data_IF_572701395946
#
_entry.id   IF_572701395946
#
_cell.length_a   1.000
_cell.length_b   1.000
_cell.length_c   1.000
_cell.angle_alpha   90.00
_cell.angle_beta   90.00
_cell.angle_gamma   90.00
#
_symmetry.space_group_name_H-M   'P 1'
#
loop_
_entity.id
_entity.type
_entity.pdbx_description
1 polymer ?
#
# COMPACT_ATOMS: atom_id res chain seq x y z
N UNK A 1 -21.04 -8.79 -39.15
CA UNK A 1 -21.95 -9.72 -40.77
C UNK A 1 -23.29 -8.87 -40.35
N UNK A 2 -24.27 -8.72 -41.36
CA UNK A 2 -25.66 -8.44 -41.46
C UNK A 2 -25.99 -9.26 -40.11
N UNK A 3 -26.63 -8.60 -39.36
CA UNK A 3 -27.63 -9.42 -38.57
C UNK A 3 -26.69 -9.27 -37.26
N UNK A 4 -25.76 -8.73 -37.22
CA UNK A 4 -24.82 -9.21 -35.30
C UNK A 4 -25.25 -7.97 -34.31
N UNK A 5 -25.46 -8.36 -33.51
CA UNK A 5 -25.85 -7.39 -31.91
C UNK A 5 -24.29 -6.59 -31.85
N UNK A 6 -24.07 -5.44 -31.86
CA UNK A 6 -23.56 -4.47 -31.42
C UNK A 6 -23.49 -3.32 -30.05
N UNK A 7 -22.84 -3.41 -29.42
CA UNK A 7 -22.97 -2.10 -28.46
C UNK A 7 -22.47 -0.68 -29.22
N UNK A 8 -23.19 0.61 -28.69
CA UNK A 8 -23.24 1.62 -29.27
C UNK A 8 -22.97 2.60 -28.11
N UNK A 9 -22.45 3.20 -27.86
CA UNK A 9 -22.31 4.90 -26.76
C UNK A 9 -22.46 5.89 -28.20
N UNK A 10 -24.07 6.61 -27.29
CA UNK A 10 -24.63 7.97 -27.82
C UNK A 10 -24.42 8.97 -27.35
N UNK A 11 -23.69 10.04 -27.26
CA UNK A 11 -23.15 11.03 -26.12
C UNK A 11 -23.98 11.87 -26.91
N UNK A 12 -24.21 13.09 -26.16
CA UNK A 12 -25.40 13.87 -26.06
C UNK A 12 -25.19 14.70 -27.26
N UNK A 13 -23.65 14.63 -28.10
CA UNK A 13 -23.44 15.38 -29.28
C UNK A 13 -24.45 14.51 -30.29
N UNK A 14 -24.79 13.67 -30.66
CA UNK A 14 -25.66 12.60 -31.42
C UNK A 14 -24.66 11.80 -32.04
N UNK A 15 -23.36 11.82 -32.53
CA UNK A 15 -22.42 10.72 -32.76
C UNK A 15 -22.43 9.47 -31.98
N UNK A 16 -22.95 8.33 -32.41
CA UNK A 16 -22.38 6.94 -31.95
C UNK A 16 -21.26 6.53 -32.03
N UNK A 17 -20.41 5.73 -31.26
CA UNK A 17 -19.41 5.29 -31.35
C UNK A 17 -19.48 3.74 -30.97
N UNK A 18 -19.12 3.07 -32.10
CA UNK A 18 -19.26 1.05 -31.79
C UNK A 18 -18.06 0.96 -30.47
N UNK A 19 -18.73 0.29 -29.73
CA UNK A 19 -18.15 0.40 -28.20
C UNK A 19 -18.45 -1.74 -28.30
N UNK A 20 -17.57 -2.43 -27.22
CA UNK A 20 -17.65 -3.52 -26.71
C UNK A 20 -17.27 -3.85 -25.06
N UNK A 21 -18.35 -4.80 -24.62
CA UNK A 21 -18.22 -5.13 -23.50
C UNK A 21 -16.65 -5.69 -23.07
N UNK A 22 -16.31 -4.61 -21.91
CA UNK A 22 -14.69 -4.73 -21.67
C UNK A 22 -14.69 -6.23 -20.89
N UNK A 23 -13.98 -7.47 -21.67
CA UNK A 23 -13.74 -8.80 -20.61
C UNK A 23 -12.81 -8.60 -19.59
N UNK A 24 -11.94 -7.38 -19.81
CA UNK A 24 -11.72 -7.36 -17.68
C UNK A 24 -12.34 -6.35 -17.50
N UNK A 25 -12.59 -6.71 -15.81
CA UNK A 25 -13.20 -6.35 -14.97
C UNK A 25 -12.21 -5.13 -14.08
N UNK A 26 -13.26 -4.47 -13.05
CA UNK A 26 -12.60 -3.67 -12.18
C UNK A 26 -13.36 -3.45 -11.03
N UNK A 27 -12.87 -2.93 -9.90
CA UNK A 27 -13.52 -2.68 -8.75
C UNK A 27 -13.04 -1.58 -7.89
N UNK A 28 -13.78 -0.68 -7.36
CA UNK A 28 -13.66 0.69 -6.97
C UNK A 28 -14.36 0.59 -5.45
N UNK A 29 -13.57 0.79 -3.85
CA UNK A 29 -14.44 1.00 -3.15
C UNK A 29 -14.02 2.54 -2.24
N UNK A 30 -14.43 2.85 -1.89
CA UNK A 30 -14.77 4.88 -1.38
C UNK A 30 -15.35 4.66 -0.03
N UNK A 31 -13.77 4.95 1.17
CA UNK A 31 -14.22 4.91 2.67
C UNK A 31 -13.94 5.82 3.13
N UNK A 32 -14.52 6.76 4.30
CA UNK A 32 -14.08 7.54 5.59
C UNK A 32 -13.32 6.49 6.50
N UNK A 33 -11.90 6.95 6.53
CA UNK A 33 -10.74 6.91 7.27
C UNK A 33 -11.62 6.43 8.91
N UNK A 34 -11.92 7.65 9.33
CA UNK A 34 -12.41 8.18 10.59
C UNK A 34 -13.60 7.10 10.87
N UNK A 35 -14.45 6.95 10.24
CA UNK A 35 -15.27 5.71 10.57
C UNK A 35 -15.55 4.69 10.27
N UNK A 36 -15.05 4.53 9.19
CA UNK A 36 -15.23 2.87 8.01
C UNK A 36 -16.56 3.00 7.44
N UNK A 37 -17.26 3.90 7.54
CA UNK A 37 -18.78 4.22 6.17
C UNK A 37 -17.79 4.33 4.92
N UNK A 38 -18.28 3.06 4.18
CA UNK A 38 -18.24 2.81 2.36
C UNK A 38 -19.20 3.99 2.17
N UNK A 39 -19.02 4.84 1.36
CA UNK A 39 -19.03 5.89 0.93
C UNK A 39 -19.50 5.76 -1.07
N UNK A 40 -18.99 4.97 -1.67
CA UNK A 40 -18.97 4.21 -3.26
C UNK A 40 -18.47 2.81 -3.02
N UNK A 41 -19.15 1.72 -3.74
CA UNK A 41 -18.83 0.21 -3.51
C UNK A 41 -19.00 0.06 -4.98
N UNK A 42 -18.22 -0.06 -6.14
CA UNK A 42 -18.66 -0.61 -7.12
C UNK A 42 -18.02 -1.92 -7.79
N UNK A 43 -18.64 -3.49 -7.89
CA UNK A 43 -18.13 -4.42 -7.35
C UNK A 43 -17.85 -5.23 -8.95
N UNK A 44 -17.93 -4.33 -9.94
CA UNK A 44 -17.67 -4.80 -11.42
C UNK A 44 -18.40 -3.94 -12.70
N UNK A 45 -17.99 -4.18 -13.79
CA UNK A 45 -18.16 -3.34 -14.91
C UNK A 45 -19.40 -2.90 -15.27
N UNK A 46 -20.40 -4.09 -14.81
CA UNK A 46 -21.92 -4.36 -15.20
C UNK A 46 -23.01 -4.86 -14.07
N UNK A 47 -23.45 -4.70 -13.12
CA UNK A 47 -24.34 -5.85 -11.83
C UNK A 47 -25.22 -6.55 -13.18
N UNK A 48 -25.40 -6.16 -13.92
CA UNK A 48 -26.45 -6.93 -14.86
C UNK A 48 -25.77 -8.21 -15.50
N UNK A 49 -24.46 -8.22 -15.35
CA UNK A 49 -23.70 -9.33 -15.79
C UNK A 49 -23.04 -10.58 -15.02
N UNK A 50 -23.11 -10.11 -13.63
CA UNK A 50 -23.29 -10.72 -12.37
C UNK A 50 -23.15 -10.01 -11.29
N UNK A 51 -23.64 -10.77 -10.32
CA UNK A 51 -23.99 -10.55 -8.60
C UNK A 51 -22.67 -10.70 -7.92
N UNK A 52 -21.75 -10.75 -8.46
CA UNK A 52 -19.98 -10.98 -7.68
C UNK A 52 -19.78 -9.70 -7.81
N UNK A 53 -19.31 -9.39 -6.31
CA UNK A 53 -18.72 -8.05 -5.87
C UNK A 53 -17.28 -8.61 -5.37
N UNK A 54 -16.41 -7.92 -6.60
CA UNK A 54 -15.00 -8.05 -6.35
C UNK A 54 -14.00 -7.39 -5.58
N UNK A 55 -15.05 -6.35 -4.97
CA UNK A 55 -14.79 -5.51 -3.82
C UNK A 55 -14.47 -6.80 -2.41
N UNK A 56 -15.73 -7.42 -2.26
CA UNK A 56 -16.04 -7.95 -1.15
C UNK A 56 -15.22 -9.55 -1.26
N UNK A 57 -15.89 -10.03 -2.48
CA UNK A 57 -15.15 -11.39 -2.52
C UNK A 57 -14.31 -11.92 -3.49
N UNK A 58 -13.26 -11.10 -3.94
CA UNK A 58 -12.37 -11.27 -4.92
C UNK A 58 -11.63 -11.24 -4.34
N UNK A 59 -10.78 -12.47 -3.94
CA UNK A 59 -9.11 -12.92 -3.24
C UNK A 59 -8.30 -12.21 -4.37
N UNK A 60 -7.29 -11.73 -4.60
CA UNK A 60 -6.46 -11.42 -5.39
C UNK A 60 -5.25 -11.15 -4.85
N UNK A 61 -3.90 -10.79 -5.55
CA UNK A 61 -3.13 -10.67 -4.88
C UNK A 61 -2.71 -9.16 -4.95
N UNK A 62 -2.77 -8.71 -3.70
CA UNK A 62 -2.37 -7.30 -3.58
C UNK A 62 -1.14 -6.50 -4.35
N UNK A 63 0.19 -7.31 -4.67
CA UNK A 63 1.38 -7.22 -5.15
C UNK A 63 2.28 -5.83 -4.22
N UNK A 64 2.71 -5.33 -5.14
CA UNK A 64 3.41 -3.69 -4.44
C UNK A 64 2.31 -2.88 -3.72
N UNK A 65 0.98 -2.82 -3.55
CA UNK A 65 0.62 -2.62 -3.13
C UNK A 65 0.47 -2.92 -1.38
N UNK A 66 0.72 -4.01 -0.81
CA UNK A 66 1.19 -4.70 0.15
C UNK A 66 2.15 -3.59 0.93
N UNK A 67 3.46 -3.31 0.28
CA UNK A 67 4.55 -2.59 0.92
C UNK A 67 4.08 -1.43 2.27
N UNK A 68 3.48 -0.72 2.07
CA UNK A 68 3.27 0.08 3.07
C UNK A 68 2.81 -0.48 4.39
N UNK A 69 2.17 -1.76 4.29
CA UNK A 69 2.04 -2.67 5.48
C UNK A 69 2.99 -3.57 5.95
N UNK A 70 4.20 -3.62 4.93
CA UNK A 70 5.39 -4.07 5.61
C UNK A 70 6.18 -2.88 5.96
N UNK A 71 6.11 -2.11 5.33
CA UNK A 71 6.73 -0.88 5.86
C UNK A 71 6.43 -0.87 7.22
N UNK A 72 5.15 -0.38 7.48
CA UNK A 72 4.98 -0.08 9.14
C UNK A 72 4.95 -1.30 9.90
N UNK A 73 4.88 -2.03 9.47
CA UNK A 73 5.32 -3.73 10.27
C UNK A 73 7.28 -3.26 10.52
N UNK A 74 7.92 -2.69 9.69
CA UNK A 74 9.61 -2.27 10.51
C UNK A 74 9.48 -1.31 11.05
N UNK A 75 8.88 -0.14 11.00
CA UNK A 75 9.01 1.38 11.41
C UNK A 75 8.22 1.18 13.67
N UNK A 76 7.05 0.20 13.46
CA UNK A 76 6.74 -0.11 14.58
C UNK A 76 7.51 0.04 15.14
N UNK A 77 7.44 -0.14 16.94
CA UNK A 77 8.31 0.16 17.98
C UNK A 77 8.50 -1.79 18.15
N UNK A 78 10.03 -2.10 18.65
CA UNK A 78 10.23 -3.88 18.66
C UNK A 78 9.58 -3.97 20.09
N UNK A 79 9.08 -5.27 20.24
CA UNK A 79 7.96 -6.03 21.43
C UNK A 79 9.26 -6.45 22.49
N UNK A 80 10.22 -6.56 22.04
CA UNK A 80 11.01 -6.45 22.94
C UNK A 80 13.04 -6.40 22.74
N UNK A 81 13.49 -6.21 23.58
CA UNK A 81 14.87 -5.76 23.33
C UNK A 81 15.55 -6.58 22.54
N UNK A 82 16.64 -6.24 21.29
CA UNK A 82 17.00 -7.37 20.64
C UNK A 82 16.73 -7.96 19.83
N UNK A 83 14.98 -7.43 19.31
CA UNK A 83 14.28 -8.20 17.96
C UNK A 83 14.76 -7.06 17.15
N UNK A 84 14.90 -7.82 16.07
CA UNK A 84 15.42 -7.25 14.61
C UNK A 84 14.69 -6.71 13.60
N UNK A 85 15.05 -5.69 12.70
CA UNK A 85 14.10 -5.51 12.08
C UNK A 85 12.65 -4.39 12.37
N UNK A 86 12.98 -4.01 13.52
CA UNK A 86 11.74 -2.87 13.73
C UNK A 86 12.13 -1.85 14.69
N UNK A 87 11.23 -1.27 14.78
CA UNK A 87 11.99 0.60 15.35
C UNK A 87 12.72 1.48 14.55
N UNK A 88 12.31 0.96 12.72
CA UNK A 88 13.22 1.53 11.89
C UNK A 88 13.09 3.03 11.85
N UNK A 89 13.22 3.87 11.06
CA UNK A 89 12.56 5.26 10.36
C UNK A 89 12.71 5.28 9.08
N UNK A 90 11.98 6.40 8.04
CA UNK A 90 11.85 6.48 7.40
C UNK A 90 13.42 6.91 6.53
N UNK A 91 14.36 7.09 7.31
CA UNK A 91 15.82 7.82 6.93
C UNK A 91 16.73 6.92 7.02
N UNK A 92 16.23 5.51 7.58
CA UNK A 92 16.81 4.21 7.37
C UNK A 92 17.34 3.92 6.18
N UNK A 93 18.73 3.41 5.72
CA UNK A 93 19.25 2.79 4.70
C UNK A 93 19.33 1.70 4.48
N UNK A 94 18.77 0.79 3.97
CA UNK A 94 18.45 -0.27 3.02
C UNK A 94 19.49 -0.44 1.66
N UNK A 95 20.19 -1.19 1.52
CA UNK A 95 20.81 -1.49 0.38
C UNK A 95 19.70 -2.16 -0.67
N UNK A 96 19.43 -1.31 -1.91
CA UNK A 96 19.34 -1.76 -2.66
C UNK A 96 20.46 -2.94 -3.72
N UNK A 97 20.35 -3.86 -3.83
CA UNK A 97 21.07 -4.49 -4.66
C UNK A 97 20.62 -5.87 -4.97
N UNK A 98 20.89 -6.94 -5.34
CA UNK A 98 20.71 -8.43 -5.54
C UNK A 98 20.45 -8.85 -4.74
N UNK A 99 19.64 -9.53 -4.45
CA UNK A 99 19.12 -10.48 -2.72
C UNK A 99 18.67 -11.68 -3.35
N UNK A 100 19.34 -12.98 -2.20
CA UNK A 100 18.88 -14.21 -2.60
C UNK A 100 18.99 -14.65 -1.01
N UNK A 101 18.13 -15.81 -0.47
CA UNK A 101 17.89 -16.53 0.63
C UNK A 101 17.51 -17.42 0.32
N UNK A 102 17.82 -18.82 1.04
CA UNK A 102 17.15 -19.92 1.03
C UNK A 102 15.98 -19.64 1.95
N UNK A 103 14.76 -20.03 1.25
CA UNK A 103 13.31 -20.62 1.82
C UNK A 103 13.37 -21.59 2.78
N UNK A 104 12.47 -21.79 3.19
CA UNK A 104 12.13 -23.39 4.56
C UNK A 104 12.38 -24.59 3.19
N UNK A 105 11.94 -24.31 2.81
CA UNK A 105 11.83 -25.80 1.45
C UNK A 105 13.26 -25.75 0.73
N UNK A 106 13.99 -25.23 0.94
CA UNK A 106 15.39 -25.49 0.05
C UNK A 106 15.00 -24.85 -0.80
N UNK A 107 14.39 -24.70 -1.58
CA UNK A 107 14.35 -23.11 -2.57
C UNK A 107 15.07 -22.28 -2.23
N UNK A 108 15.53 -21.21 -3.40
CA UNK A 108 16.08 -20.31 -3.50
C UNK A 108 14.92 -18.61 -3.79
N UNK A 109 14.75 -17.87 -3.16
CA UNK A 109 13.78 -16.81 -3.20
C UNK A 109 14.91 -15.64 -3.49
N UNK A 110 14.82 -15.23 -4.43
CA UNK A 110 15.83 -14.22 -5.14
C UNK A 110 14.82 -13.35 -6.11
N UNK A 111 13.87 -12.16 -5.36
CA UNK A 111 13.64 -11.08 -5.85
C UNK A 111 14.71 -9.81 -6.66
N UNK A 112 13.72 -9.92 -7.70
CA UNK A 112 13.60 -8.57 -8.64
C UNK A 112 13.23 -7.64 -8.77
N UNK A 113 13.95 -6.21 -8.73
CA UNK A 113 13.01 -5.22 -9.42
C UNK A 113 12.53 -4.88 -10.17
N UNK A 114 11.73 -4.32 -10.86
CA UNK A 114 10.71 -4.02 -11.66
C UNK A 114 11.45 -3.46 -12.72
N UNK A 115 13.00 -2.79 -12.42
CA UNK A 115 13.62 -2.54 -13.26
C UNK A 115 14.73 -3.21 -13.37
N UNK A 116 15.01 -4.49 -14.09
CA UNK A 116 16.25 -5.41 -13.31
C UNK A 116 17.78 -5.25 -13.79
N UNK A 117 17.68 -3.60 -13.94
CA UNK A 117 19.54 -3.97 -14.63
C UNK A 117 19.82 -2.63 -13.65
N UNK A 118 18.89 -1.85 -12.76
CA UNK A 118 19.86 -0.72 -11.87
C UNK A 118 19.24 -1.11 -10.70
N UNK A 119 21.01 -1.03 -9.92
CA UNK A 119 20.32 -1.20 -8.64
C UNK A 119 20.82 0.32 -7.53
N UNK A 120 20.32 0.82 -6.77
CA UNK A 120 20.59 2.04 -6.23
C UNK A 120 21.53 2.55 -5.15
N UNK A 121 21.71 1.14 -4.50
CA UNK A 121 23.07 0.99 -3.35
C UNK A 121 22.08 0.99 -2.15
N UNK A 122 23.07 1.85 -0.94
CA UNK A 122 22.33 2.12 0.01
C UNK A 122 21.26 3.27 -0.28
N UNK A 123 20.01 3.09 0.14
CA UNK A 123 19.27 3.98 -0.01
C UNK A 123 18.04 4.35 1.05
N UNK A 124 17.50 5.65 1.24
CA UNK A 124 16.19 5.80 2.08
C UNK A 124 14.83 4.70 2.57
N UNK A 125 14.72 4.89 2.96
CA UNK A 125 13.32 3.46 3.44
C UNK A 125 12.47 4.08 2.42
N UNK A 126 12.33 5.91 2.87
CA UNK A 126 11.53 6.49 2.18
C UNK A 126 11.53 6.43 0.51
N UNK A 127 12.71 6.07 -0.06
CA UNK A 127 12.43 6.47 -1.83
C UNK A 127 12.45 4.70 -1.74
N UNK A 128 12.29 3.86 -1.00
CA UNK A 128 12.16 2.21 -1.23
C UNK A 128 11.00 2.00 -1.60
N UNK A 129 10.07 3.01 -0.63
CA UNK A 129 8.44 2.90 -1.13
C UNK A 129 7.89 3.24 -1.98
N UNK A 130 8.66 4.78 -2.36
CA UNK A 130 8.31 5.71 -3.50
C UNK A 130 8.28 5.03 -5.15
N UNK A 131 9.71 4.27 -4.72
CA UNK A 131 10.02 3.87 -6.14
C UNK A 131 9.46 2.73 -6.17
N UNK A 132 9.06 1.91 -4.70
CA UNK A 132 8.75 0.47 -5.04
C UNK A 132 9.75 -0.57 -5.07
N UNK A 133 11.00 -0.87 -4.25
CA UNK A 133 12.03 -1.51 -4.31
C UNK A 133 11.77 -2.72 -4.06
N UNK A 134 11.68 -4.00 -4.93
CA UNK A 134 11.26 -5.23 -4.56
C UNK A 134 12.25 -5.69 -3.70
N UNK A 135 14.09 -5.59 -3.58
CA UNK A 135 15.26 -6.06 -2.99
C UNK A 135 15.56 -5.65 -1.72
N UNK A 136 15.30 -4.39 -1.44
CA UNK A 136 14.91 -3.25 -0.39
C UNK A 136 13.67 -3.67 0.76
N UNK A 137 12.46 -4.37 -0.10
CA UNK A 137 11.37 -4.48 0.57
C UNK A 137 11.84 -6.12 1.33
N UNK A 138 12.23 -6.99 0.54
CA UNK A 138 12.85 -8.39 0.75
C UNK A 138 13.77 -8.37 1.75
N UNK A 139 14.91 -7.35 1.98
CA UNK A 139 15.58 -7.28 2.88
C UNK A 139 14.73 -7.21 4.30
N UNK A 140 13.75 -6.09 4.12
CA UNK A 140 13.14 -5.90 5.59
C UNK A 140 12.34 -6.89 5.99
N UNK A 141 11.74 -7.73 5.23
CA UNK A 141 11.27 -8.93 5.14
C UNK A 141 11.82 -9.76 5.71
N UNK A 142 13.55 -9.97 5.77
CA UNK A 142 14.39 -10.74 5.98
C UNK A 142 14.63 -10.08 7.51
N UNK A 143 14.89 -9.25 7.49
CA UNK A 143 15.23 -8.97 8.61
C UNK A 143 14.24 -9.04 10.20
N UNK A 144 13.39 -8.46 9.53
CA UNK A 144 12.00 -8.92 10.71
C UNK A 144 11.32 -10.25 10.86
N UNK A 145 11.90 -10.98 9.80
CA UNK A 145 10.84 -12.37 10.10
C UNK A 145 9.82 -12.15 9.17
N UNK A 146 9.14 -13.24 8.23
CA UNK A 146 7.66 -13.34 7.60
C UNK A 146 6.18 -13.22 8.62
N UNK A 147 6.44 -13.53 9.72
CA UNK A 147 5.95 -13.59 11.00
C UNK A 147 5.21 -12.47 11.75
N UNK A 148 6.13 -11.64 11.69
CA UNK A 148 5.88 -10.14 11.85
C UNK A 148 5.21 -9.69 10.72
N UNK A 149 5.56 -9.67 9.87
CA UNK A 149 4.98 -9.07 8.87
C UNK A 149 3.35 -9.59 8.61
N UNK A 150 2.93 -11.03 8.47
CA UNK A 150 1.74 -11.76 8.19
C UNK A 150 1.26 -11.27 10.12
N UNK A 151 1.52 -10.99 11.40
CA UNK A 151 0.72 -10.85 12.16
C UNK A 151 0.41 -9.34 12.44
N UNK A 152 1.48 -8.56 11.88
CA UNK A 152 0.65 -7.07 11.27
C UNK A 152 -0.44 -6.88 10.33
N UNK A 153 -0.14 -7.46 9.40
CA UNK A 153 -1.56 -7.92 8.24
C UNK A 153 -2.49 -8.36 8.55
N UNK A 154 -2.80 -9.15 9.40
CA UNK A 154 -3.64 -9.97 10.46
C UNK A 154 -4.13 -9.03 11.02
N UNK A 155 -3.62 -8.55 11.88
CA UNK A 155 -3.93 -7.54 13.26
C UNK A 155 -4.78 -6.25 12.42
N UNK A 156 -4.38 -5.66 11.27
CA UNK A 156 -5.04 -5.16 10.53
C UNK A 156 -6.46 -5.39 9.45
N UNK A 157 -6.92 -6.59 9.53
CA UNK A 157 -7.67 -7.20 9.04
C UNK A 157 -7.83 -7.89 7.34
N UNK A 158 -6.17 -7.82 6.85
CA UNK A 158 -5.82 -8.33 5.89
C UNK A 158 -5.85 -9.45 5.78
N UNK A 159 -5.53 -10.39 6.25
CA UNK A 159 -5.87 -11.82 6.41
C UNK A 159 -6.37 -12.52 8.07
N UNK A 160 -6.73 -13.63 7.66
CA UNK A 160 -7.67 -14.17 8.60
C UNK A 160 -6.02 -14.92 9.40
N UNK A 161 -6.06 -14.83 11.17
CA UNK A 161 -5.32 -15.17 12.16
C UNK A 161 -4.80 -16.96 11.77
N UNK A 162 -6.23 -17.39 11.19
CA UNK A 162 -5.73 -18.59 11.28
C UNK A 162 -5.06 -19.31 10.07
N UNK A 163 -4.74 -18.22 8.80
CA UNK A 163 -3.78 -18.66 7.71
C UNK A 163 -2.25 -18.57 7.97
N UNK A 164 -1.85 -18.90 9.00
CA UNK A 164 -0.67 -19.32 9.76
C UNK A 164 0.56 -19.23 8.44
N UNK A 165 0.15 -20.03 7.37
CA UNK A 165 0.85 -20.72 6.37
C UNK A 165 1.51 -19.76 5.29
N UNK A 166 0.76 -18.81 5.15
CA UNK A 166 0.96 -17.40 4.46
C UNK A 166 2.35 -16.84 5.19
N UNK A 167 3.08 -16.96 6.17
CA UNK A 167 3.87 -15.92 6.83
C UNK A 167 5.25 -16.81 6.13
N UNK A 168 5.54 -16.60 5.15
CA UNK A 168 7.04 -16.60 4.15
C UNK A 168 7.48 -15.08 3.22
N UNK A 169 8.63 -15.43 3.20
CA UNK A 169 9.46 -14.48 2.77
C UNK A 169 8.48 -13.48 2.06
N UNK A 170 7.88 -14.13 0.64
CA UNK A 170 7.52 -13.61 -0.42
C UNK A 170 5.84 -12.97 -0.41
N UNK A 171 5.48 -12.97 1.05
CA UNK A 171 4.00 -12.20 1.65
C UNK A 171 4.84 -10.85 1.53
N UNK A 172 5.92 -10.31 1.85
CA UNK A 172 6.31 -9.07 1.77
C UNK A 172 6.08 -8.23 0.89
N UNK A 173 5.84 -9.71 -0.85
CA UNK A 173 5.68 -8.42 -1.79
C UNK A 173 4.32 -8.76 -2.48
N UNK A 174 3.49 -9.28 -1.62
CA UNK A 174 2.05 -9.18 -1.60
C UNK A 174 1.45 -10.54 -2.46
N UNK A 175 1.99 -11.63 -2.14
CA UNK A 175 1.67 -13.11 -2.63
C UNK A 175 0.39 -13.22 -2.40
N UNK A 176 0.24 -13.68 -0.86
CA UNK A 176 -1.15 -13.33 -0.08
C UNK A 176 -2.44 -12.64 -0.91
N UNK A 177 -3.72 -13.66 -1.12
CA UNK A 177 -4.81 -13.70 -1.52
C UNK A 177 -5.61 -12.48 -0.57
N UNK A 178 -5.82 -11.79 -1.03
CA UNK A 178 -7.24 -11.00 -0.26
C UNK A 178 -8.10 -9.86 -0.69
N UNK A 179 -8.92 -8.85 -0.44
CA UNK A 179 -9.80 -8.53 -1.03
C UNK A 179 -9.98 -7.00 -1.31
N UNK A 180 -10.49 -6.30 -2.10
CA UNK A 180 -10.22 -4.70 -2.11
C UNK A 180 -10.84 -3.61 -0.94
N UNK A 181 -12.03 -4.59 -0.77
CA UNK A 181 -12.21 -4.12 1.22
C UNK A 181 -11.49 -4.10 2.21
N UNK A 182 -10.78 -5.33 2.42
CA UNK A 182 -9.58 -5.20 3.40
C UNK A 182 -8.57 -4.38 2.89
N UNK A 183 -7.63 -4.62 1.98
CA UNK A 183 -6.76 -3.55 1.89
C UNK A 183 -7.44 -2.31 2.12
N UNK A 184 -7.95 -2.16 1.42
CA UNK A 184 -9.03 -0.22 1.68
C UNK A 184 -9.18 0.12 2.92
N UNK A 185 -9.25 -0.88 3.75
CA UNK A 185 -10.03 -0.56 5.19
C UNK A 185 -8.21 -0.67 5.89
N UNK A 186 -7.45 -1.32 5.74
CA UNK A 186 -6.11 -1.32 6.47
C UNK A 186 -5.66 -0.25 5.98
N UNK A 187 -5.68 0.49 4.73
CA UNK A 187 -5.03 1.58 4.67
C UNK A 187 -5.74 3.12 5.01
N UNK A 188 -7.08 2.66 5.65
CA UNK A 188 -7.92 3.30 6.29
C UNK A 188 -7.61 3.46 7.96
N UNK A 189 -7.07 2.57 8.63
CA UNK A 189 -6.29 2.62 9.56
C UNK A 189 -5.24 3.14 9.47
N UNK A 190 -4.33 3.33 8.41
CA UNK A 190 -2.85 4.23 7.88
C UNK A 190 -3.54 6.02 8.55
N UNK A 191 -4.37 5.75 7.96
CA UNK A 191 -4.79 7.14 7.36
C UNK A 191 -5.09 7.80 8.97
N UNK A 192 -6.49 7.30 9.38
CA UNK A 192 -6.76 7.76 10.58
C UNK A 192 -5.93 7.69 11.89
N UNK A 193 -4.44 7.82 11.67
CA UNK A 193 -3.60 7.11 12.55
C UNK A 193 -3.52 6.15 13.56
N UNK A 194 -3.92 5.27 13.10
CA UNK A 194 -3.64 3.72 13.52
C UNK A 194 -4.92 3.19 14.19
N UNK A 195 -6.13 3.54 14.22
CA UNK A 195 -7.11 3.49 14.97
C UNK A 195 -8.17 2.70 14.28
N UNK A 196 -8.49 1.27 14.91
CA UNK A 196 -9.49 0.34 14.53
C UNK A 196 -10.95 0.59 13.78
N UNK A 197 -10.92 0.23 12.48
CA UNK A 197 -11.98 0.44 12.18
C UNK A 197 -12.94 -0.61 11.58
N UNK A 198 -13.86 -0.68 11.39
CA UNK A 198 -14.66 -1.92 10.66
C UNK A 198 -15.53 -1.77 8.90
N UNK A 199 -16.12 -1.95 8.34
CA UNK A 199 -16.63 -1.32 6.99
C UNK A 199 -17.82 -1.40 7.56
N UNK A 200 -18.80 0.26 7.00
CA UNK A 200 -19.77 -0.15 7.50
C UNK A 200 -20.64 0.23 6.15
N UNK A 201 -21.31 -0.39 6.05
CA UNK A 201 -22.30 -0.33 5.15
C UNK A 201 -23.97 0.28 5.09
N UNK A 202 -24.08 0.15 6.58
CA UNK A 202 -25.66 0.35 6.74
C UNK A 202 -25.51 0.99 8.32
N UNK A 203 -25.55 2.61 8.32
CA UNK A 203 -25.72 3.29 9.18
C UNK A 203 -26.61 3.17 10.34
N UNK A 204 -27.44 3.00 9.93
CA UNK A 204 -29.19 2.68 10.96
C UNK A 204 -30.30 2.30 10.53
N UNK A 205 -30.80 2.03 11.43
CA UNK A 205 -32.34 0.99 10.88
C UNK A 205 -32.98 1.60 11.59
N UNK A 206 -34.14 1.92 11.33
CA UNK A 206 -35.44 2.64 11.62
C UNK A 206 -36.52 1.85 11.12
N UNK A 207 -37.46 1.95 12.37
CA UNK A 207 -38.82 1.67 12.03
C UNK A 207 -39.43 2.39 11.29
N UNK A 208 -41.22 1.61 10.76
CA UNK A 208 -41.82 2.98 9.68
C UNK A 208 -42.52 4.52 10.80
N UNK A 209 -42.12 4.22 12.13
CA UNK A 209 -42.40 5.47 13.17
C UNK A 209 -41.31 6.73 13.15
N UNK A 210 -40.15 6.06 12.34
CA UNK A 210 -39.25 6.80 12.09
C UNK A 210 -38.00 6.78 13.78
N UNK A 211 -38.25 5.55 14.54
CA UNK A 211 -37.81 5.56 15.68
C UNK A 211 -36.38 4.45 15.38
N UNK A 212 -34.91 5.07 15.65
CA UNK A 212 -34.17 4.32 15.37
C UNK A 212 -33.66 2.90 16.14
N UNK A 213 -33.87 1.65 15.32
CA UNK A 213 -33.63 0.91 16.14
C UNK A 213 -32.06 0.17 16.32
N UNK A 214 -31.69 0.37 15.57
CA UNK A 214 -30.06 -0.03 15.46
C UNK A 214 -29.21 1.13 14.47
N UNK A 215 -27.93 1.36 15.41
CA UNK A 215 -26.96 2.13 15.12
C UNK A 215 -25.75 1.31 14.58
N UNK A 216 -24.66 1.79 14.27
CA UNK A 216 -23.81 0.83 13.69
C UNK A 216 -22.49 1.63 14.83
N UNK A 217 -23.00 3.00 15.01
CA UNK A 217 -21.72 4.12 16.00
C UNK A 217 -22.62 4.13 17.21
N UNK A 218 -22.20 2.72 18.04
CA UNK A 218 -22.15 2.91 19.76
C UNK A 218 -21.66 3.48 20.42
N UNK A 219 -20.42 4.47 20.64
CA UNK A 219 -20.16 5.68 21.24
C UNK A 219 -20.75 6.17 22.10
N UNK A 220 -20.60 6.30 23.18
CA UNK A 220 -21.50 6.75 24.40
C UNK A 220 -21.38 9.22 23.27
N UNK A 221 -22.73 9.45 23.79
CA UNK A 221 -22.52 10.84 23.20
C UNK A 221 -23.38 11.73 23.75
N UNK A 222 -22.35 12.18 25.61
CA UNK A 222 -23.22 12.86 25.99
C UNK A 222 -23.69 14.24 25.78
N UNK A 223 -24.63 14.56 25.57
CA UNK A 223 -25.07 15.88 24.83
C UNK A 223 -26.02 15.55 23.70
N UNK A 224 -25.57 14.52 23.00
CA UNK A 224 -26.26 14.25 21.30
C UNK A 224 -27.83 14.27 21.72
N UNK A 225 -28.60 14.38 22.74
CA UNK A 225 -29.90 14.46 23.13
C UNK A 225 -30.30 15.99 23.11
N UNK A 226 -29.62 17.16 24.33
CA UNK A 226 -29.20 17.98 24.36
C UNK A 226 -30.52 19.25 23.52
N UNK A 227 -31.12 19.81 24.21
CA UNK A 227 -31.85 20.90 22.90
C UNK A 227 -30.49 21.97 23.02
N UNK A 228 -30.85 22.28 21.34
CA UNK A 228 -29.92 23.20 20.89
C UNK A 228 -30.28 24.75 21.36
N UNK A 229 -29.25 25.00 22.57
CA UNK A 229 -28.94 25.96 22.71
C UNK A 229 -27.88 27.36 21.98
N UNK A 230 -27.59 26.79 21.12
CA UNK A 230 -26.12 27.49 20.42
C UNK A 230 -24.94 26.76 21.33
N UNK A 231 -24.30 25.96 22.24
CA UNK A 231 -23.80 25.22 22.01
C UNK A 231 -22.96 24.63 21.13
N UNK A 232 -21.51 24.36 21.21
CA UNK A 232 -20.55 23.79 20.26
C UNK A 232 -21.47 21.93 20.08
N UNK A 233 -21.22 21.17 18.85
CA UNK A 233 -21.55 19.76 18.93
C UNK A 233 -20.84 19.08 20.15
N UNK A 234 -21.37 18.10 20.31
CA UNK A 234 -20.74 17.28 21.61
C UNK A 234 -19.47 16.45 21.19
N UNK A 235 -18.37 16.25 21.98
CA UNK A 235 -17.44 15.94 21.68
C UNK A 235 -17.46 14.21 21.75
N UNK A 236 -17.50 13.57 20.69
CA UNK A 236 -17.32 11.83 20.96
C UNK A 236 -16.26 11.68 21.42
N UNK A 237 -15.88 10.53 22.65
CA UNK A 237 -14.96 10.36 22.52
C UNK A 237 -14.52 8.96 21.45
N UNK A 238 -13.12 9.27 21.46
CA UNK A 238 -12.67 8.13 20.45
C UNK A 238 -11.90 6.43 20.94
N UNK A 239 -13.11 5.97 21.48
CA UNK A 239 -12.88 4.97 22.18
C UNK A 239 -12.07 3.65 21.15
N UNK A 240 -12.03 3.65 20.16
CA UNK A 240 -11.33 2.55 18.92
C UNK A 240 -10.03 2.39 19.20
N UNK A 241 -10.34 0.90 19.48
CA UNK A 241 -8.63 0.04 19.48
C UNK A 241 -7.58 0.89 18.96
N UNK A 242 -6.51 1.12 19.70
CA UNK A 242 -5.26 1.37 18.58
C UNK A 242 -4.17 0.19 18.08
N UNK A 243 -4.35 0.23 16.89
CA UNK A 243 -3.78 -1.26 15.99
C UNK A 243 -2.49 -0.86 15.25
N UNK A 244 -1.65 0.57 15.27
CA UNK A 244 -0.86 0.98 14.48
C UNK A 244 -0.17 2.05 15.59
N UNK A 245 0.70 2.30 15.83
CA UNK A 245 1.56 3.70 16.31
C UNK A 245 0.80 4.73 15.67
N UNK A 246 0.77 6.20 16.10
CA UNK A 246 0.39 6.90 15.72
C UNK A 246 1.73 7.85 14.64
N UNK A 247 2.71 7.46 15.19
CA UNK A 247 3.80 8.10 14.86
C UNK A 247 4.29 7.30 13.74
N UNK A 248 4.21 5.67 13.43
CA UNK A 248 4.40 4.66 12.32
C UNK A 248 3.37 4.94 11.64
N UNK A 249 2.29 5.17 11.45
CA UNK A 249 0.48 5.86 10.84
C UNK A 249 1.20 6.67 9.81
N UNK A 250 1.57 7.61 10.56
CA UNK A 250 1.76 9.25 10.17
C UNK A 250 3.22 8.93 9.35
N UNK A 251 4.42 8.56 9.40
CA UNK A 251 5.49 7.91 8.81
C UNK A 251 5.26 7.58 7.91
N UNK A 252 4.26 6.41 7.74
CA UNK A 252 3.80 5.39 6.42
C UNK A 252 2.94 6.24 5.60
N UNK A 253 2.29 7.01 5.95
CA UNK A 253 1.42 8.15 5.09
C UNK A 253 2.08 8.97 4.35
N UNK A 254 3.36 10.08 4.91
CA UNK A 254 4.23 10.80 4.65
C UNK A 254 5.06 10.10 3.54
N UNK A 255 5.51 8.69 3.74
CA UNK A 255 6.41 7.63 2.58
C UNK A 255 5.06 7.65 1.25
N UNK A 256 4.21 7.27 1.62
CA UNK A 256 2.97 6.87 0.77
C UNK A 256 2.86 8.28 -0.18
N UNK A 257 2.75 9.50 0.45
CA UNK A 257 2.67 10.82 0.10
C UNK A 257 4.04 10.51 -1.53
N UNK A 258 4.99 10.57 -1.20
CA UNK A 258 6.46 10.42 -2.11
C UNK A 258 5.85 9.68 -3.17
N UNK A 259 4.75 8.62 -3.07
CA UNK A 259 4.70 7.67 -4.41
C UNK A 259 4.39 8.27 -5.48
N UNK A 260 2.84 9.59 -4.95
CA UNK A 260 2.55 10.77 -6.46
C UNK A 260 3.11 11.61 -5.86
N UNK A 261 4.19 12.09 -4.72
CA UNK A 261 5.08 13.15 -4.95
C UNK A 261 6.14 13.18 -6.36
N UNK A 262 6.88 11.61 -6.59
CA UNK A 262 7.62 11.98 -6.89
C UNK A 262 7.73 10.44 -7.42
N UNK A 263 6.72 9.54 -7.31
CA UNK A 263 7.18 8.12 -7.50
C UNK A 263 6.69 7.10 -8.43
N UNK A 264 6.02 6.07 -8.36
CA UNK A 264 5.24 5.03 -9.02
C UNK A 264 3.78 5.53 -9.60
N UNK A 265 3.38 6.93 -8.82
CA UNK A 265 2.08 7.21 -9.09
C UNK A 265 1.99 8.82 -9.58
N UNK A 266 2.89 9.27 -10.17
CA UNK A 266 2.79 10.28 -10.11
C UNK A 266 1.51 11.13 -11.47
N UNK A 267 0.68 10.21 -11.88
CA UNK A 267 0.03 10.46 -12.68
C UNK A 267 -1.48 11.58 -12.18
N UNK A 268 -2.09 11.10 -10.80
CA UNK A 268 -2.32 11.53 -9.72
C UNK A 268 -1.98 12.82 -9.47
N UNK A 269 -0.97 13.37 -9.15
CA UNK A 269 -0.82 14.43 -8.94
C UNK A 269 -1.38 16.10 -9.55
N UNK A 270 -2.31 15.33 -10.90
CA UNK A 270 -3.11 16.29 -11.50
C UNK A 270 -4.50 16.47 -10.84
N UNK A 271 -4.67 15.82 -9.87
CA UNK A 271 -6.29 16.57 -9.21
C UNK A 271 -5.06 17.99 -8.35
N UNK A 272 -4.24 17.95 -7.98
CA UNK A 272 -4.24 18.99 -7.50
C UNK A 272 -4.22 19.43 -5.80
N UNK A 273 -4.47 18.11 -4.91
CA UNK A 273 -4.73 18.39 -4.02
C UNK A 273 -3.59 17.25 -3.14
N UNK A 274 -3.37 17.13 -1.45
CA UNK A 274 -2.57 16.00 -0.91
C UNK A 274 -3.29 15.21 -0.72
N UNK A 275 -2.06 13.83 -1.88
CA UNK A 275 -3.18 12.50 -1.85
C UNK A 275 -1.91 11.87 -1.61
N UNK A 276 -1.77 10.60 -0.91
CA UNK A 276 -1.05 9.73 -0.64
C UNK A 276 -1.65 8.40 -1.19
N UNK A 277 -0.75 7.40 -1.44
CA UNK A 277 -1.06 6.03 -2.27
C UNK A 277 -0.03 5.20 -2.56
N UNK A 278 -0.37 3.87 -3.04
CA UNK A 278 0.58 2.93 -3.64
C UNK A 278 0.15 2.04 -4.90
N UNK A 279 1.23 1.90 -5.57
CA UNK A 279 0.93 1.00 -7.11
C UNK A 279 1.12 -0.05 -6.44
N UNK A 280 0.19 -1.25 -7.04
CA UNK A 280 0.27 -2.95 -6.77
C UNK A 280 0.27 -3.65 -8.52
N UNK A 281 1.06 -4.06 -8.55
CA UNK A 281 1.72 -5.17 -9.48
C UNK A 281 1.99 -6.22 -9.84
N UNK A 282 1.38 -7.59 -9.95
CA UNK A 282 1.44 -8.63 -9.72
C UNK A 282 2.35 -9.26 -10.90
N UNK A 283 3.07 -10.36 -10.33
CA UNK A 283 3.78 -10.80 -11.91
C UNK A 283 2.53 -11.41 -13.15
N UNK A 284 3.55 -10.87 -13.94
CA UNK A 284 2.63 -11.79 -15.67
C UNK A 284 1.44 -10.64 -15.39
N UNK A 285 1.77 -9.45 -14.83
CA UNK A 285 0.50 -8.19 -14.79
C UNK A 285 -0.76 -8.87 -14.75
N UNK A 286 -1.39 -9.70 -13.75
CA UNK A 286 -2.45 -10.53 -14.12
C UNK A 286 -3.40 -9.21 -13.14
N UNK A 287 -2.99 -8.53 -12.06
CA UNK A 287 -3.69 -7.85 -11.35
C UNK A 287 -3.25 -6.33 -11.73
N UNK A 288 -3.62 -5.29 -11.57
CA UNK A 288 -3.18 -4.09 -11.51
C UNK A 288 -4.35 -3.53 -9.96
N UNK A 289 -2.89 -2.07 -9.11
CA UNK A 289 -3.93 -2.38 -7.69
C UNK A 289 -3.57 -0.79 -8.01
N UNK A 290 -4.71 0.06 -7.67
CA UNK A 290 -3.81 1.28 -6.60
C UNK A 290 -4.66 1.35 -5.36
N UNK A 291 -4.13 2.01 -3.91
CA UNK A 291 -4.94 2.60 -3.21
C UNK A 291 -4.44 3.87 -2.50
N UNK A 292 -5.07 4.45 -3.06
CA UNK A 292 -4.75 5.76 -2.72
C UNK A 292 -5.86 6.70 -1.63
N UNK A 293 -5.16 7.80 -1.12
CA UNK A 293 -6.19 8.59 -0.14
C UNK A 293 -5.89 9.92 0.00
N UNK A 294 -7.09 10.45 0.46
CA UNK A 294 -6.88 12.20 0.92
C UNK A 294 -7.07 11.76 3.14
N UNK A 295 -6.67 13.01 3.26
CA UNK A 295 -6.86 12.98 4.92
C UNK A 295 -8.23 12.08 5.35
N UNK A 296 -8.98 12.44 4.24
CA UNK A 296 -10.66 12.06 4.58
C UNK A 296 -11.48 11.15 3.78
N UNK A 297 -10.54 10.68 2.85
CA UNK A 297 -10.99 10.08 1.79
C UNK A 297 -10.04 9.01 1.76
N UNK A 298 -10.44 7.17 1.94
CA UNK A 298 -9.52 6.57 0.88
C UNK A 298 -9.97 5.38 0.03
N UNK A 299 -9.41 5.39 -1.45
CA UNK A 299 -9.97 4.35 -2.06
C UNK A 299 -9.20 3.35 -2.79
N UNK A 300 -9.53 2.18 -2.65
CA UNK A 300 -8.88 1.36 -3.33
C UNK A 300 -9.44 1.11 -4.93
N UNK A 301 -8.59 0.29 -5.60
CA UNK A 301 -9.18 0.38 -7.45
C UNK A 301 -8.18 -1.29 -7.76
N UNK A 302 -8.90 -1.59 -8.20
CA UNK A 302 -8.61 -3.01 -8.78
C UNK A 302 -9.04 -3.43 -10.00
N UNK A 303 -8.13 -3.38 -10.76
CA UNK A 303 -8.11 -4.06 -12.53
C UNK A 303 -7.96 -5.14 -12.68
N UNK A 304 -8.22 -6.47 -13.20
CA UNK A 304 -8.14 -7.31 -13.53
C UNK A 304 -9.07 -8.67 -14.61
N UNK A 305 -8.36 -9.95 -14.63
CA UNK A 305 -9.50 -10.99 -15.14
C UNK A 305 -10.30 -11.72 -14.38
N UNK A 306 -11.13 -12.39 -14.09
CA UNK A 306 -11.70 -12.84 -13.50
C UNK A 306 -11.00 -14.26 -13.36
N UNK A 307 -11.03 -14.64 -14.53
CA UNK A 307 -9.99 -16.22 -14.75
C UNK A 307 -8.53 -15.37 -15.12
N UNK A 308 -7.37 -15.74 -13.74
CA UNK A 308 -6.07 -14.82 -13.88
C UNK A 308 -5.21 -15.01 -15.06
N UNK A 309 -5.08 -13.92 -16.04
CA UNK A 309 -4.17 -13.53 -17.33
C UNK A 309 -3.78 -12.21 -17.50
N UNK A 310 -3.04 -12.53 -18.00
CA UNK A 310 -1.68 -11.43 -18.35
C UNK A 310 -2.88 -9.33 -18.88
N UNK A 311 -2.89 -9.05 -18.20
CA UNK A 311 -3.51 -7.47 -18.56
C UNK A 311 -2.59 -6.96 -19.80
N UNK A 312 -1.59 -7.43 -20.17
CA UNK A 312 -0.45 -7.00 -21.53
C UNK A 312 1.04 -6.49 -20.39
N UNK A 313 1.84 -6.48 -21.37
CA UNK A 313 3.34 -5.91 -20.74
C UNK A 313 2.97 -4.48 -20.25
N UNK A 314 4.07 -4.04 -19.53
CA UNK A 314 3.52 -2.88 -19.10
C UNK A 314 2.23 -1.79 -18.31
N UNK A 315 1.07 -3.35 -18.40
CA UNK A 315 0.00 -2.71 -17.88
C UNK A 315 -0.55 -2.85 -16.01
N UNK A 316 0.47 -1.91 -15.76
CA UNK A 316 0.87 -2.01 -14.13
C UNK A 316 -0.30 -1.15 -13.56
N UNK A 317 -0.23 -1.27 -11.89
CA UNK A 317 -1.03 -0.49 -11.31
C UNK A 317 -1.17 1.10 -11.58
N UNK A 318 0.02 1.96 -12.03
CA UNK A 318 0.09 2.95 -12.20
C UNK A 318 -0.38 3.40 -13.52
N UNK A 319 -0.54 2.70 -14.22
CA UNK A 319 -1.24 3.13 -15.80
C UNK A 319 -2.87 2.81 -16.21
N UNK A 320 -2.86 1.36 -15.30
CA UNK A 320 -4.49 1.39 -15.34
C UNK A 320 -5.37 1.63 -13.94
N UNK A 321 -4.87 1.12 -12.91
CA UNK A 321 -5.72 1.45 -11.84
C UNK A 321 -5.55 2.95 -10.85
N UNK A 322 -4.67 3.43 -11.18
CA UNK A 322 -4.02 5.01 -10.63
C UNK A 322 -4.96 6.06 -11.65
N UNK A 323 -5.22 5.90 -12.87
CA UNK A 323 -6.00 7.02 -13.73
C UNK A 323 -7.30 6.70 -13.39
N UNK A 324 -7.88 5.69 -13.04
CA UNK A 324 -8.94 5.90 -12.56
C UNK A 324 -9.56 6.06 -11.23
N UNK A 325 -8.19 6.15 -10.18
CA UNK A 325 -8.39 6.72 -8.79
C UNK A 325 -8.24 8.59 -9.02
N UNK A 326 -7.26 8.53 -9.93
CA UNK A 326 -7.22 10.38 -10.23
C UNK A 326 -8.54 10.54 -10.86
N UNK A 327 -9.05 10.14 -11.51
CA UNK A 327 -10.39 10.59 -12.14
C UNK A 327 -11.50 10.41 -10.95
N UNK A 328 -11.69 9.97 -10.59
CA UNK A 328 -12.38 9.70 -9.00
C UNK A 328 -12.48 10.72 -8.31
N UNK A 329 -11.17 10.82 -8.03
CA UNK A 329 -10.66 11.82 -6.53
C UNK A 329 -10.80 12.68 -7.26
N UNK A 330 -10.51 13.68 -8.31
CA UNK A 330 -10.75 14.77 -9.35
C UNK A 330 -12.43 15.22 -8.83
N UNK A 331 -12.91 14.34 -9.10
CA UNK A 331 -14.76 14.92 -8.67
C UNK A 331 -15.14 14.21 -7.54
N UNK A 332 -14.56 13.56 -6.54
CA UNK A 332 -15.04 13.52 -5.22
C UNK A 332 -14.28 14.99 -4.13
N UNK A 333 -13.42 15.20 -5.23
CA UNK A 333 -12.39 16.52 -3.95
C UNK A 333 -12.38 18.09 -4.14
N UNK A 334 -13.74 17.75 -5.54
CA UNK A 334 -13.73 19.29 -7.00
C UNK A 334 -13.87 20.31 -5.87
N UNK A 335 -14.77 19.77 -4.94
CA UNK A 335 -15.57 20.92 -3.77
C UNK A 335 -14.79 21.26 -2.48
N UNK A 336 -13.58 20.38 -2.06
CA UNK A 336 -12.93 20.19 -0.76
C UNK A 336 -11.77 21.25 -0.83
N UNK A 337 -11.56 21.45 0.50
CA UNK A 337 -9.84 22.74 0.49
C UNK A 337 -9.04 21.11 0.75
N UNK A 338 -7.90 21.92 0.16
CA UNK A 338 -6.18 20.84 0.21
C UNK A 338 -6.14 21.11 1.50
N UNK A 339 -5.89 19.99 2.10
CA UNK A 339 -5.33 20.20 3.43
C UNK A 339 -4.44 18.69 3.74
N UNK A 340 -3.53 19.17 4.84
CA UNK A 340 -2.25 18.40 5.15
C UNK A 340 -2.82 16.83 5.54
N UNK A 341 -2.27 15.90 5.47
CA UNK A 341 -2.25 14.59 6.93
C UNK A 341 -2.14 15.10 7.80
N UNK A 342 -3.38 14.81 8.93
CA UNK A 342 -3.01 14.85 10.43
C UNK A 342 -2.17 14.07 11.38
N UNK A 343 -0.84 15.43 11.59
CA UNK A 343 0.06 15.08 12.29
C UNK A 343 -0.09 14.71 14.10
N UNK A 344 0.21 13.47 14.39
CA UNK A 344 0.10 13.21 15.77
C UNK A 344 0.74 13.67 16.47
N UNK A 345 0.14 13.64 18.19
CA UNK A 345 1.09 14.32 18.97
C UNK A 345 2.37 13.77 18.96
N UNK A 346 3.77 14.24 19.38
CA UNK A 346 4.71 13.49 19.42
C UNK A 346 6.04 13.23 18.41
N UNK A 347 5.11 13.49 17.23
CA UNK A 347 6.45 13.54 15.97
C UNK A 347 7.15 14.75 15.91
N UNK A 348 8.28 14.37 15.49
CA UNK A 348 9.49 15.67 15.01
C UNK A 348 9.87 15.83 13.90
N UNK A 349 9.48 16.67 12.82
CA UNK A 349 9.76 17.16 11.87
C UNK A 349 10.94 17.25 11.72
N UNK A 350 12.07 17.09 10.99
CA UNK A 350 13.34 17.05 10.88
C UNK A 350 14.13 17.30 9.32
N UNK A 351 14.86 18.67 8.84
CA UNK A 351 15.01 18.45 7.56
C UNK A 351 15.91 17.49 7.20
N UNK A 352 16.02 16.90 6.60
CA UNK A 352 17.23 15.67 5.98
C UNK A 352 18.13 15.81 4.60
N UNK A 353 18.82 15.26 4.31
CA UNK A 353 19.23 15.18 3.25
C UNK A 353 18.98 13.84 2.70
N UNK A 354 18.11 14.07 1.41
CA UNK A 354 17.11 12.99 0.78
C UNK A 354 17.73 12.05 0.12
N UNK A 355 19.15 11.75 -0.10
CA UNK A 355 19.68 10.88 0.13
C UNK A 355 20.60 9.93 1.13
N UNK A 356 21.30 9.95 1.98
CA UNK A 356 21.96 9.84 3.21
C UNK A 356 21.14 9.76 4.09
N UNK A 357 20.21 10.25 4.50
CA UNK A 357 19.36 10.10 5.55
C UNK A 357 19.62 11.02 6.95
N UNK A 358 20.69 11.74 6.44
CA UNK A 358 21.88 12.48 7.75
C UNK A 358 20.83 14.32 7.27
N UNK A 359 21.69 14.70 8.71
CA UNK A 359 21.61 16.07 8.80
C UNK A 359 22.13 16.92 7.81
N UNK A 360 21.53 17.62 6.85
CA UNK A 360 22.01 18.69 5.44
C UNK A 360 23.49 19.06 6.16
N UNK A 361 24.33 18.98 5.06
CA UNK A 361 26.09 19.90 4.98
C UNK A 361 25.86 20.25 3.74
N UNK A 362 27.10 20.54 3.80
CA UNK A 362 27.69 21.93 2.23
C UNK A 362 27.66 21.16 1.68
N UNK A 363 27.84 19.35 1.36
CA UNK A 363 27.66 18.77 -0.23
C UNK A 363 26.31 18.09 -0.17
N UNK A 364 25.02 18.51 0.44
CA UNK A 364 23.58 18.11 0.19
C UNK A 364 23.21 18.98 -1.02
N UNK A 365 22.44 18.07 -1.41
CA UNK A 365 21.94 18.66 -2.91
C UNK A 365 20.61 18.29 -2.80
N UNK A 366 19.74 17.48 -1.82
CA UNK A 366 18.48 17.68 -2.27
C UNK A 366 18.19 17.54 -0.25
N UNK A 367 17.24 17.88 0.12
CA UNK A 367 16.39 18.07 1.08
C UNK A 367 14.93 18.05 1.24
N UNK A 368 14.78 17.17 2.38
CA UNK A 368 13.51 16.64 2.95
C UNK A 368 12.64 16.44 4.25
N UNK A 369 11.60 17.12 4.46
CA UNK A 369 10.97 17.00 5.84
C UNK A 369 10.75 15.50 6.24
N UNK A 370 11.32 15.25 7.12
CA UNK A 370 11.04 13.51 7.68
C UNK A 370 10.51 13.47 8.67
N UNK A 371 9.52 12.90 8.98
CA UNK A 371 9.07 12.31 10.52
C UNK A 371 9.73 11.28 11.34
N UNK A 372 10.32 11.86 12.40
CA UNK A 372 11.07 11.19 13.42
C UNK A 372 9.72 10.45 14.91
N UNK A 373 10.08 9.58 15.10
CA UNK A 373 9.89 9.40 16.83
C UNK A 373 10.82 10.34 17.40
N UNK A 374 10.48 10.98 18.82
CA UNK A 374 11.31 11.46 19.54
C UNK A 374 12.61 10.68 19.88
N UNK A 375 13.45 11.10 19.55
CA UNK A 375 14.79 10.70 19.81
C UNK A 375 15.45 9.83 18.72
N UNK A 376 15.01 9.27 17.52
CA UNK A 376 15.19 8.73 16.49
C UNK A 376 15.82 9.36 15.38
N UNK A 377 15.32 10.59 15.18
CA UNK A 377 15.79 11.84 14.34
C UNK A 377 17.25 11.80 14.37
N UNK A 378 17.96 12.30 12.77
CA UNK A 378 19.57 12.20 13.06
C UNK A 378 19.84 13.66 13.53
N UNK A 379 21.09 12.88 14.69
CA UNK A 379 21.79 14.39 14.95
C UNK A 379 23.19 14.44 14.27
N UNK A 380 24.08 15.92 14.55
CA UNK A 380 25.17 16.23 13.73
C UNK A 380 26.17 14.85 14.53
N UNK A 381 26.03 14.19 15.58
CA UNK A 381 27.12 13.46 16.14
C UNK A 381 26.79 11.93 15.06
N UNK A 382 28.19 11.45 14.72
CA UNK A 382 28.27 10.67 14.02
C UNK A 382 27.78 9.02 14.76
N UNK A 383 27.27 8.38 15.86
CA UNK A 383 26.49 7.95 16.87
C UNK A 383 24.71 7.86 16.13
N UNK A 384 24.54 8.82 15.46
CA UNK A 384 23.54 8.92 15.10
C UNK A 384 23.01 9.05 13.75
N UNK A 385 24.00 8.15 12.88
CA UNK A 385 24.08 8.07 11.87
C UNK A 385 22.78 6.78 11.35
N UNK A 386 22.08 6.82 10.21
CA UNK A 386 20.85 5.92 10.03
C UNK A 386 21.92 4.53 9.89
N UNK A 387 20.62 3.69 10.31
CA UNK A 387 20.93 2.09 10.18
C UNK A 387 20.45 2.18 8.63
N UNK A 388 22.11 0.99 8.58
CA UNK A 388 22.42 0.65 7.39
C UNK A 388 22.18 -1.18 7.25
N UNK A 389 20.65 -1.28 6.73
CA UNK A 389 20.42 -2.59 6.24
C UNK A 389 21.03 -3.63 4.83
N UNK A 390 21.97 -4.31 5.41
CA UNK A 390 22.30 -5.47 4.08
C UNK A 390 23.51 -4.69 3.49
N UNK A 391 24.17 -4.22 4.17
CA UNK A 391 25.79 -3.95 3.92
C UNK A 391 26.83 -5.08 5.17
N UNK A 392 27.15 -5.92 4.93
CA UNK A 392 27.55 -7.15 5.84
C UNK A 392 28.23 -6.57 6.94
N UNK A 393 27.97 -7.57 8.22
CA UNK A 393 29.05 -7.83 9.27
C UNK A 393 29.82 -8.93 8.27
N UNK A 394 30.51 -8.99 7.56
CA UNK A 394 31.48 -10.51 7.60
C UNK A 394 31.18 -11.24 8.55
N UNK A 395 30.93 -12.58 8.14
CA UNK A 395 30.54 -13.92 8.89
C UNK A 395 30.03 -14.88 8.76
N UNK A 396 29.59 -15.14 7.16
CA UNK A 396 29.33 -16.43 7.26
C UNK A 396 30.43 -17.84 7.08
N UNK A 397 30.58 -18.57 8.36
CA UNK A 397 31.54 -19.82 8.75
C UNK A 397 31.23 -20.60 7.28
N UNK A 398 31.73 -20.84 6.16
CA UNK A 398 31.69 -22.06 5.40
C UNK A 398 31.39 -21.92 3.48
N UNK A 399 31.57 -21.12 3.16
CA UNK A 399 31.66 -20.44 1.41
C UNK A 399 33.40 -20.47 1.43
N UNK A 400 33.77 -21.22 1.44
CA UNK A 400 35.36 -20.68 0.48
C UNK A 400 35.39 -20.04 -0.66
N UNK A 401 36.21 -18.96 -1.28
CA UNK A 401 35.85 -18.54 -2.29
C UNK A 401 36.24 -19.71 -3.66
N UNK A 402 35.89 -20.31 -4.53
CA UNK A 402 36.37 -20.89 -5.94
C UNK A 402 36.74 -19.58 -6.91
N UNK A 403 37.75 -20.03 -7.45
CA UNK A 403 38.65 -18.83 -8.25
C UNK A 403 37.90 -18.15 -9.52
N UNK A 404 37.13 -16.91 -9.51
CA UNK A 404 37.37 -16.48 -11.06
C UNK A 404 37.49 -16.78 -11.89
N UNK A 405 36.64 -17.18 -12.97
CA UNK A 405 36.65 -17.14 -14.41
C UNK A 405 36.53 -16.38 -15.14
N UNK A 406 37.93 -16.15 -16.82
CA UNK A 406 37.39 -14.88 -17.11
C UNK A 406 36.23 -15.36 -18.29
N UNK A 407 35.46 -14.18 -18.75
CA UNK A 407 34.58 -13.99 -20.05
C UNK A 407 34.82 -15.45 -21.18
N UNK A 408 33.92 -15.85 -21.74
CA UNK A 408 33.93 -16.26 -23.50
C UNK A 408 32.34 -16.09 -23.57
N UNK A 409 32.14 -15.56 -24.80
CA UNK A 409 31.13 -15.64 -25.34
C UNK A 409 30.03 -16.13 -26.34
N UNK A 410 29.11 -15.94 -25.95
CA UNK A 410 27.64 -16.95 -26.50
C UNK A 410 27.48 -18.33 -27.23
N UNK A 411 27.09 -19.11 -26.81
CA UNK A 411 25.92 -19.35 -27.60
C UNK A 411 24.81 -19.31 -26.90
N UNK A 412 23.94 -19.73 -28.37
CA UNK A 412 22.02 -19.55 -28.02
C UNK A 412 21.84 -21.10 -27.10
N UNK A 413 20.51 -20.75 -26.17
CA UNK A 413 20.29 -21.83 -25.32
C UNK A 413 18.53 -21.74 -26.27
N UNK A 414 18.85 -23.82 -26.26
CA UNK A 414 17.74 -24.05 -27.56
C UNK A 414 16.09 -23.70 -26.56
N UNK A 415 15.19 -24.13 -27.21
CA UNK A 415 14.00 -23.76 -26.70
C UNK A 415 13.41 -25.82 -26.62
N UNK A 416 12.90 -25.87 -25.20
CA UNK A 416 12.80 -26.69 -24.89
C UNK A 416 11.29 -26.71 -24.23
N UNK A 417 10.69 -26.59 -24.86
CA UNK A 417 8.80 -26.59 -24.34
C UNK A 417 8.51 -28.00 -24.00
N UNK A 418 7.97 -28.16 -22.40
CA UNK A 418 7.29 -29.12 -22.03
C UNK A 418 6.43 -29.01 -20.76
N UNK A 419 4.93 -29.02 -21.47
CA UNK A 419 3.33 -28.29 -20.52
C UNK A 419 3.39 -29.48 -19.76
N UNK A 420 2.43 -29.43 -18.87
CA UNK A 420 2.33 -30.33 -17.99
C UNK A 420 2.00 -30.12 -16.57
N UNK A 421 0.01 -29.90 -16.95
CA UNK A 421 -0.40 -29.45 -15.62
C UNK A 421 -0.35 -30.49 -14.38
N UNK A 422 -0.35 -29.75 -12.94
CA UNK A 422 -1.04 -29.81 -12.46
C UNK A 422 -1.02 -28.76 -11.37
#
# INVERSE_FOLDING_TARGET
TSGAAIYVQCPRDGRCNLRQTPAVEGSLVAMNPHTGRVLALIGGYDFRLGDFSRVTDAHRQPGSSFKPIVYAASLEPCASEGQRGCGLTPATLIDDAPFAVEAGDGTVWAPDNYNRDTFLGPTTMRVGLERSLNTMTARLVYEMGPERVFDFASRLGIYDPSKRNLAVFSLGLGVGETTPLRMTTAYAMLVNGGRRINPIFIDRIQDRDGVSVRRQDQRACDGCSAPWNGQGAPVIPDVREQVVDPITAYQVVSMAQGVVERGTATVVKSVGKTLGGKTGTTNDYKDAWFIGFSPDLVVGVWVGFDTPRSLGEGEAGGRLAAPIFRDFMAEALKRETDTPFRMPAGVRLVRIDARTGQVPNASTVDTIIEAFRPGTEPTEDFGSSPIIIGRGETGFPGVEGGPTQPNQPGQPKQDDGLGGLY
#
